data_IF_072576895508
#
_entry.id   IF_072576895508
#
_cell.length_a   1.000
_cell.length_b   1.000
_cell.length_c   1.000
_cell.angle_alpha   90.00
_cell.angle_beta   90.00
_cell.angle_gamma   90.00
#
_symmetry.space_group_name_H-M   'P 1'
#
loop_
_entity.id
_entity.type
_entity.pdbx_description
1 polymer ?
#
# COMPACT_ATOMS: atom_id res chain seq x y z
N UNK A 1 -7.76 -15.89 10.68
CA UNK A 1 -7.41 -15.08 11.63
C UNK A 1 -7.57 -13.57 11.18
N UNK A 2 -7.87 -12.20 11.82
CA UNK A 2 -7.91 -11.06 11.28
C UNK A 2 -6.70 -10.27 11.11
N UNK A 3 -6.39 -9.86 10.33
CA UNK A 3 -5.44 -8.78 10.33
C UNK A 3 -5.99 -7.27 9.82
N UNK A 4 -5.52 -6.58 10.80
CA UNK A 4 -5.08 -4.91 10.94
C UNK A 4 -4.60 -4.12 9.60
N UNK A 5 -5.51 -2.93 9.04
CA UNK A 5 -4.64 -2.97 7.91
C UNK A 5 -4.43 -1.61 7.99
N UNK A 6 -3.78 -1.06 7.53
CA UNK A 6 -3.73 0.66 8.76
C UNK A 6 -2.51 1.75 7.08
N UNK A 7 -3.10 2.49 6.93
CA UNK A 7 -1.99 3.51 5.53
C UNK A 7 -2.25 4.86 6.11
N UNK A 8 -0.81 5.45 6.21
CA UNK A 8 -0.54 6.31 6.71
C UNK A 8 0.59 7.34 5.53
N UNK A 9 -0.38 8.42 5.12
CA UNK A 9 -0.41 9.42 4.09
C UNK A 9 0.46 10.67 4.57
N UNK A 10 1.55 11.09 4.07
CA UNK A 10 2.58 12.31 4.63
C UNK A 10 1.28 13.40 4.35
N UNK A 11 1.00 14.18 5.36
CA UNK A 11 0.00 15.29 5.30
C UNK A 11 -1.91 14.98 4.91
N UNK A 12 -2.06 13.86 4.80
CA UNK A 12 -3.14 13.48 5.03
C UNK A 12 -3.36 12.86 6.31
N UNK A 13 -4.46 12.68 7.05
CA UNK A 13 -5.47 12.38 8.21
C UNK A 13 -6.30 11.52 7.88
N UNK A 14 -6.35 10.18 8.34
CA UNK A 14 -7.19 9.60 8.53
C UNK A 14 -8.22 9.09 9.73
N UNK A 15 -9.37 8.02 10.41
CA UNK A 15 -9.80 8.71 12.00
C UNK A 15 -9.50 7.02 12.36
N UNK A 16 -8.01 6.48 12.04
CA UNK A 16 -7.84 5.17 13.00
C UNK A 16 -7.82 5.94 14.37
N UNK A 17 -7.90 4.70 15.18
CA UNK A 17 -8.46 4.95 16.92
C UNK A 17 -7.10 4.48 17.53
N UNK A 18 -6.25 3.42 16.50
CA UNK A 18 -5.49 2.59 17.18
C UNK A 18 -4.09 3.31 17.71
N UNK A 19 -3.63 2.95 18.67
CA UNK A 19 -2.64 3.74 19.53
C UNK A 19 -1.49 3.86 18.98
N UNK A 20 -0.83 2.97 18.65
CA UNK A 20 0.09 2.78 17.22
C UNK A 20 0.15 3.57 15.81
N UNK A 21 -1.09 3.59 15.51
CA UNK A 21 -1.77 4.09 13.99
C UNK A 21 -2.85 5.26 14.10
N UNK A 22 -2.62 5.62 15.28
CA UNK A 22 -3.39 7.20 15.36
C UNK A 22 -3.59 8.17 14.03
N UNK A 23 -5.18 8.61 13.76
CA UNK A 23 -4.87 9.35 12.39
C UNK A 23 -4.47 8.76 10.95
N UNK A 24 -4.15 7.06 11.36
CA UNK A 24 -4.07 7.28 10.05
C UNK A 24 -5.22 6.57 9.66
N UNK A 25 -4.93 6.26 8.18
CA UNK A 25 -6.19 5.57 7.09
C UNK A 25 -7.11 4.35 7.61
N UNK A 26 -7.71 3.51 8.29
CA UNK A 26 -8.19 2.19 8.44
C UNK A 26 -8.28 1.69 7.00
N UNK A 27 -7.60 0.81 6.45
CA UNK A 27 -7.89 -0.22 5.48
C UNK A 27 -8.79 -1.20 5.27
N UNK A 28 -9.54 -1.65 4.20
CA UNK A 28 -10.56 -2.87 4.06
C UNK A 28 -9.47 -3.89 3.83
N UNK A 29 -9.29 -3.61 2.44
CA UNK A 29 -8.60 -4.45 1.55
C UNK A 29 -7.77 -3.55 0.75
N UNK A 30 -6.71 -3.94 -0.30
CA UNK A 30 -5.62 -3.56 -0.53
C UNK A 30 -4.80 -4.66 -1.55
N UNK A 31 -4.51 -4.31 -2.91
CA UNK A 31 -3.88 -4.70 -4.05
C UNK A 31 -2.61 -4.29 -4.35
N UNK A 32 -1.52 -5.06 -5.25
CA UNK A 32 -0.19 -4.52 -5.55
C UNK A 32 0.17 -6.01 -5.96
N UNK A 33 0.67 -5.43 -7.36
CA UNK A 33 1.99 -6.31 -7.94
C UNK A 33 2.80 -5.88 -9.03
N UNK A 34 3.50 -6.94 -9.42
CA UNK A 34 4.34 -6.28 -10.48
C UNK A 34 4.24 -7.82 -11.88
N UNK A 35 4.94 -7.38 -12.84
CA UNK A 35 5.00 -8.17 -13.93
C UNK A 35 6.20 -8.32 -14.72
N UNK A 36 6.89 -9.45 -15.24
CA UNK A 36 8.06 -9.25 -16.06
C UNK A 36 7.63 -9.94 -17.32
N UNK A 37 7.83 -9.58 -18.74
CA UNK A 37 7.77 -10.22 -19.91
C UNK A 37 9.23 -11.65 -19.59
N UNK A 38 8.13 -12.62 -19.56
CA UNK A 38 9.00 -14.21 -19.41
C UNK A 38 9.22 -14.51 -20.79
N UNK A 39 10.61 -13.84 -21.49
CA UNK A 39 11.29 -14.13 -22.53
C UNK A 39 11.97 -15.43 -22.05
N UNK A 40 12.29 -16.21 -21.06
CA UNK A 40 13.24 -17.18 -21.02
C UNK A 40 13.39 -18.29 -21.88
N UNK A 41 11.93 -19.04 -22.20
CA UNK A 41 12.09 -20.24 -23.05
C UNK A 41 11.78 -19.94 -24.94
N UNK A 42 12.07 -18.24 -24.92
CA UNK A 42 12.89 -17.75 -26.64
C UNK A 42 14.33 -17.87 -26.87
N UNK A 43 14.70 -18.93 -27.18
CA UNK A 43 16.17 -19.33 -27.30
C UNK A 43 16.91 -17.93 -27.70
N UNK A 44 18.45 -17.91 -26.99
CA UNK A 44 19.66 -17.19 -27.72
C UNK A 44 18.99 -15.70 -26.77
N UNK A 45 20.28 -16.11 -25.75
CA UNK A 45 19.97 -14.53 -25.17
C UNK A 45 18.56 -14.73 -24.04
N UNK A 46 18.29 -15.19 -23.24
CA UNK A 46 17.06 -14.85 -21.90
C UNK A 46 17.11 -13.43 -21.31
N UNK A 47 16.98 -12.42 -22.45
CA UNK A 47 16.65 -10.95 -22.45
C UNK A 47 15.70 -10.59 -21.06
N UNK A 48 15.78 -10.36 -19.83
CA UNK A 48 14.33 -9.97 -18.85
C UNK A 48 14.10 -8.52 -19.62
N UNK A 49 12.71 -8.75 -19.95
CA UNK A 49 12.28 -7.39 -20.05
C UNK A 49 11.97 -6.07 -19.11
N UNK A 50 11.47 -5.34 -19.54
CA UNK A 50 11.68 -4.11 -18.03
C UNK A 50 9.95 -4.82 -17.48
N UNK A 51 10.42 -4.57 -15.95
CA UNK A 51 9.51 -4.95 -15.00
C UNK A 51 8.54 -3.53 -15.55
N UNK A 52 7.02 -4.24 -15.44
CA UNK A 52 5.86 -3.33 -15.27
C UNK A 52 5.45 -3.28 -13.20
N UNK A 53 5.45 -2.41 -12.89
CA UNK A 53 5.23 -2.63 -11.33
C UNK A 53 3.89 -1.74 -11.38
N UNK A 54 2.94 -2.14 -10.69
CA UNK A 54 1.41 -1.78 -10.84
C UNK A 54 1.00 -1.31 -9.77
N UNK A 55 0.27 0.12 -9.39
CA UNK A 55 0.01 0.85 -9.07
C UNK A 55 -0.51 0.27 -7.63
N UNK A 56 -0.81 1.08 -6.17
CA UNK A 56 -1.41 0.35 -5.16
C UNK A 56 -2.56 0.63 -5.52
N UNK A 57 -3.90 -0.50 -4.94
CA UNK A 57 -5.22 0.07 -4.75
C UNK A 57 -5.34 -0.58 -3.53
N UNK A 58 -5.87 0.87 -2.73
CA UNK A 58 -6.87 0.05 -1.76
C UNK A 58 -8.43 -0.05 -1.18
N UNK A 59 -8.85 -0.33 -0.50
CA UNK A 59 -10.10 0.06 -0.33
C UNK A 59 -10.63 0.61 1.29
N UNK A 60 -11.72 1.74 1.52
CA UNK A 60 -11.39 1.90 2.89
C UNK A 60 -12.89 2.89 3.19
N UNK A 61 -13.05 2.42 4.31
CA UNK A 61 -14.79 3.32 4.46
C UNK A 61 -14.24 5.13 4.11
N UNK A 62 -15.12 5.55 3.59
CA UNK A 62 -15.07 7.14 3.73
C UNK A 62 -14.79 7.84 4.87
N UNK A 63 -14.04 8.51 5.16
CA UNK A 63 -13.55 9.13 6.37
C UNK A 63 -12.88 10.92 5.88
N UNK A 64 -12.35 11.48 6.90
CA UNK A 64 -11.93 12.25 6.81
C UNK A 64 -10.34 13.40 5.73
N UNK A 65 -10.36 11.59 5.26
CA UNK A 65 -9.37 11.49 4.22
C UNK A 65 -9.90 11.94 2.57
N UNK A 66 -11.13 11.10 2.33
CA UNK A 66 -11.84 11.57 1.42
C UNK A 66 -11.63 12.89 0.58
N UNK A 67 -12.35 13.71 1.06
CA UNK A 67 -12.25 15.01 0.51
C UNK A 67 -11.00 15.55 0.01
N UNK A 68 -10.09 14.75 0.80
CA UNK A 68 -8.22 15.31 0.48
C UNK A 68 -7.93 14.44 -0.45
N UNK A 69 -7.97 13.14 -0.62
CA UNK A 69 -7.50 12.45 -1.62
C UNK A 69 -8.42 13.05 -2.82
N UNK A 70 -9.38 13.40 -2.78
CA UNK A 70 -10.04 13.10 -4.08
C UNK A 70 -9.86 14.80 -4.71
N UNK A 71 -9.75 15.96 -3.66
CA UNK A 71 -9.00 17.08 -4.34
C UNK A 71 -7.14 16.58 -4.61
N UNK A 72 -6.46 15.74 -4.33
CA UNK A 72 -5.19 15.59 -5.03
C UNK A 72 -5.40 14.72 -6.20
N UNK A 73 -6.62 13.82 -6.41
CA UNK A 73 -6.28 13.49 -7.75
C UNK A 73 -6.69 14.13 -8.53
N UNK A 74 -7.98 15.50 -8.18
CA UNK A 74 -7.99 16.51 -8.98
C UNK A 74 -6.73 17.80 -9.91
N UNK A 75 -5.84 17.87 -8.97
CA UNK A 75 -4.98 18.42 -9.09
C UNK A 75 -3.48 17.81 -9.44
N UNK A 76 -3.52 16.68 -9.21
CA UNK A 76 -2.35 16.19 -9.19
C UNK A 76 -1.08 16.05 -8.27
N UNK A 77 -1.39 16.63 -7.24
CA UNK A 77 -0.51 17.04 -6.46
C UNK A 77 0.30 16.15 -5.96
N UNK A 78 1.32 15.92 -5.47
CA UNK A 78 2.65 15.08 -5.17
C UNK A 78 2.51 15.10 -3.61
N UNK A 79 2.74 13.72 -3.70
CA UNK A 79 3.10 13.19 -1.75
C UNK A 79 4.02 12.62 -2.02
N UNK A 80 4.96 12.83 -0.91
CA UNK A 80 6.05 12.86 -0.38
C UNK A 80 6.55 11.09 0.06
N UNK A 81 5.42 10.95 0.74
CA UNK A 81 5.43 9.62 1.64
C UNK A 81 4.22 9.08 1.43
N UNK A 82 4.26 7.76 1.31
CA UNK A 82 2.84 6.82 2.14
C UNK A 82 3.62 5.11 2.56
N UNK A 83 2.58 5.25 3.09
CA UNK A 83 3.20 4.05 4.25
C UNK A 83 2.15 2.75 4.71
N UNK A 84 1.77 1.69 4.03
CA UNK A 84 1.22 0.79 4.20
C UNK A 84 1.75 0.13 5.65
N UNK A 85 0.75 -0.59 6.44
CA UNK A 85 1.16 -1.53 7.36
C UNK A 85 0.08 -2.25 7.73
N UNK A 86 0.65 -3.93 7.58
CA UNK A 86 -0.18 -4.68 7.62
C UNK A 86 -0.05 -6.05 9.41
N UNK A 87 -1.08 -5.88 10.09
CA UNK A 87 -0.86 -6.03 11.11
C UNK A 87 -1.39 -7.66 11.24
N UNK A 88 -0.87 -8.54 12.81
CA UNK A 88 -1.42 -9.61 13.00
C UNK A 88 -2.34 -9.22 14.14
N UNK A 89 -3.64 -9.57 14.15
CA UNK A 89 -4.27 -9.42 15.90
C UNK A 89 -3.59 -10.54 16.95
N UNK A 90 -3.72 -10.06 18.19
CA UNK A 90 -3.38 -10.82 18.87
C UNK A 90 -2.76 -10.04 20.53
N UNK A 91 -2.64 -10.72 21.18
CA UNK A 91 -1.94 -10.47 22.86
C UNK A 91 -0.79 -9.72 22.10
N UNK A 92 0.12 -10.01 21.51
CA UNK A 92 1.30 -9.29 20.81
C UNK A 92 1.32 -9.11 19.65
N UNK A 93 0.81 -7.70 18.86
CA UNK A 93 0.65 -7.77 17.59
C UNK A 93 1.81 -7.70 17.23
N UNK A 94 2.03 -8.07 15.48
CA UNK A 94 3.34 -8.08 14.86
C UNK A 94 3.05 -7.54 14.06
N UNK A 95 3.53 -6.67 13.43
CA UNK A 95 3.46 -5.95 12.23
C UNK A 95 4.25 -6.27 10.63
N UNK A 96 4.08 -7.40 10.26
CA UNK A 96 4.75 -8.62 9.49
C UNK A 96 4.83 -7.50 8.18
N UNK A 97 4.21 -6.99 7.83
CA UNK A 97 4.27 -6.54 6.18
C UNK A 97 4.50 -5.08 6.46
N UNK A 98 4.97 -4.27 6.03
CA UNK A 98 5.48 -3.10 5.28
C UNK A 98 5.34 -2.69 4.02
N UNK A 99 4.84 -2.44 3.13
CA UNK A 99 4.85 -1.26 1.94
C UNK A 99 5.17 0.10 2.40
N UNK A 100 6.30 0.82 1.94
CA UNK A 100 6.59 2.42 1.87
C UNK A 100 7.02 2.68 0.38
N UNK A 101 6.15 4.01 -0.16
CA UNK A 101 5.80 4.28 -1.08
C UNK A 101 6.63 5.67 -1.38
N UNK A 102 7.58 6.36 -2.13
CA UNK A 102 7.91 7.22 -1.92
C UNK A 102 7.56 8.16 -3.52
N UNK A 103 7.39 9.91 -3.59
CA UNK A 103 7.21 10.12 -4.32
C UNK A 103 5.65 9.89 -5.45
N UNK A 104 4.32 9.97 -4.81
CA UNK A 104 3.31 9.47 -4.90
C UNK A 104 2.24 10.64 -5.14
N UNK A 105 1.36 10.20 -6.02
CA UNK A 105 0.30 10.64 -6.52
C UNK A 105 -1.38 9.51 -6.31
N UNK A 106 -2.30 10.96 -5.98
CA UNK A 106 -3.44 9.73 -6.10
C UNK A 106 -3.82 9.56 -7.90
N UNK A 107 -3.45 8.82 -7.95
CA UNK A 107 -4.33 8.19 -9.61
C UNK A 107 -5.51 8.12 -10.07
N UNK A 108 -5.67 7.54 -8.84
CA UNK A 108 -7.54 6.66 -9.03
C UNK A 108 -8.34 6.74 -7.43
N UNK A 109 -9.76 7.73 -7.86
CA UNK A 109 -10.51 7.70 -6.82
C UNK A 109 -11.75 7.19 -7.22
N UNK A 110 -12.92 6.05 -6.56
CA UNK A 110 -13.88 6.05 -6.81
C UNK A 110 -14.91 5.59 -5.46
N UNK A 111 -16.02 6.33 -5.42
CA UNK A 111 -16.42 6.38 -4.46
C UNK A 111 -18.54 5.71 -4.92
N UNK A 112 -19.05 5.49 -4.10
CA UNK A 112 -20.58 5.27 -4.38
C UNK A 112 -21.05 4.94 -3.07
N UNK A 113 -22.24 4.78 -3.04
CA UNK A 113 -23.17 4.56 -2.13
C UNK A 113 -24.51 3.59 -2.35
N UNK A 114 -25.56 2.44 -1.45
CA UNK A 114 -26.36 2.08 -1.99
C UNK A 114 -27.50 2.36 -0.72
N UNK A 115 -28.58 2.14 -1.05
CA UNK A 115 -29.70 2.61 0.17
C UNK A 115 -29.51 1.78 1.91
N UNK A 116 -28.96 0.69 0.91
CA UNK A 116 -28.94 -0.32 2.24
C UNK A 116 -27.75 0.09 3.44
N UNK A 117 -26.85 0.11 2.66
CA UNK A 117 -25.29 0.17 3.55
C UNK A 117 -25.11 1.26 4.51
N UNK A 118 -25.23 0.85 5.54
CA UNK A 118 -24.51 1.68 6.46
C UNK A 118 -23.02 2.26 6.78
N UNK A 119 -22.06 2.22 5.80
CA UNK A 119 -21.23 2.70 5.82
C UNK A 119 -20.37 2.73 4.33
N UNK A 120 -20.52 3.83 4.03
CA UNK A 120 -19.96 4.00 2.28
C UNK A 120 -18.35 3.48 2.43
N UNK A 121 -18.37 2.78 1.22
CA UNK A 121 -16.88 2.85 0.95
C UNK A 121 -15.85 3.39 -0.42
N UNK A 122 -14.72 3.30 -0.69
CA UNK A 122 -14.18 4.38 -1.56
C UNK A 122 -12.96 3.44 -2.02
N UNK A 123 -12.83 3.34 -3.08
CA UNK A 123 -11.52 2.60 -3.84
C UNK A 123 -10.48 4.10 -4.21
N UNK A 124 -9.05 3.61 -3.65
CA UNK A 124 -8.21 4.74 -3.93
C UNK A 124 -6.97 3.91 -4.72
N UNK A 125 -6.36 4.62 -5.69
CA UNK A 125 -5.22 4.36 -6.26
C UNK A 125 -4.07 5.02 -6.13
N UNK A 126 -3.04 4.52 -5.85
CA UNK A 126 -1.44 5.33 -5.60
C UNK A 126 -0.31 4.58 -6.70
N UNK A 127 0.27 5.94 -7.62
CA UNK A 127 0.94 5.76 -8.20
C UNK A 127 2.17 6.26 -7.62
N UNK A 128 3.65 5.52 -7.01
CA UNK A 128 4.59 5.96 -6.75
C UNK A 128 5.58 5.58 -7.41
N UNK A 129 6.71 6.26 -7.20
CA UNK A 129 8.61 6.44 -8.08
C UNK A 129 9.38 5.01 -7.36
N UNK A 130 9.12 4.98 -6.33
CA UNK A 130 10.16 4.20 -5.59
C UNK A 130 8.96 3.08 -4.08
N UNK A 131 9.70 2.06 -4.35
CA UNK A 131 9.22 1.17 -3.28
C UNK A 131 9.39 0.51 -2.28
N UNK A 132 9.51 0.10 -1.17
CA UNK A 132 9.92 -0.44 -0.53
C UNK A 132 8.88 -1.36 0.34
N UNK A 133 9.50 -2.70 0.47
CA UNK A 133 8.43 -4.07 1.04
C UNK A 133 9.52 -4.50 2.04
N UNK A 134 9.01 -4.30 3.14
CA UNK A 134 9.31 -5.16 4.26
C UNK A 134 8.54 -6.52 5.02
N UNK A 135 9.34 -7.30 4.96
CA UNK A 135 8.30 -8.78 5.56
C UNK A 135 9.21 -9.41 6.78
N UNK A 136 8.74 -9.87 8.29
CA UNK A 136 9.19 -10.21 9.21
C UNK A 136 8.50 -11.10 9.33
N UNK A 137 9.05 -12.19 9.88
CA UNK A 137 8.93 -13.81 9.82
C UNK A 137 8.34 -13.74 11.47
N UNK A 138 7.26 -14.30 11.45
CA UNK A 138 6.66 -14.71 12.94
C UNK A 138 6.94 -15.83 13.40
N UNK A 139 7.65 -16.20 14.43
CA UNK A 139 8.14 -17.29 15.30
C UNK A 139 7.21 -17.72 15.82
N UNK A 140 7.25 -19.12 16.00
CA UNK A 140 6.16 -20.40 16.80
C UNK A 140 5.84 -19.71 18.01
N UNK A 141 6.60 -19.16 18.85
CA UNK A 141 6.09 -18.21 20.01
C UNK A 141 5.37 -16.69 19.70
N UNK A 142 5.36 -16.42 18.65
CA UNK A 142 4.67 -15.19 18.28
C UNK A 142 5.45 -13.60 18.04
N UNK A 143 6.53 -13.99 18.53
CA UNK A 143 7.95 -13.11 18.13
C UNK A 143 8.16 -12.84 16.80
N UNK A 144 8.87 -11.52 16.77
CA UNK A 144 9.47 -11.03 15.39
C UNK A 144 10.97 -11.52 15.10
N UNK A 145 10.90 -12.61 13.57
CA UNK A 145 11.97 -13.36 13.51
C UNK A 145 12.75 -12.60 12.81
N UNK A 146 13.37 -12.67 11.75
CA UNK A 146 14.20 -12.07 10.49
C UNK A 146 13.38 -11.77 9.48
N UNK A 147 14.28 -10.36 9.07
CA UNK A 147 12.80 -9.44 7.73
C UNK A 147 13.91 -9.49 6.66
N UNK A 148 13.33 -9.62 5.62
CA UNK A 148 13.18 -9.71 4.36
C UNK A 148 12.74 -8.23 3.44
N UNK A 149 13.64 -7.83 2.67
CA UNK A 149 13.44 -6.27 2.06
C UNK A 149 13.47 -6.16 1.03
N UNK A 150 13.13 -5.42 -0.10
CA UNK A 150 13.00 -5.22 -1.28
C UNK A 150 12.73 -3.56 -1.33
N UNK A 151 14.00 -3.23 -2.69
CA UNK A 151 13.74 -1.73 -2.65
C UNK A 151 13.86 -1.55 -4.15
N UNK A 152 12.97 -0.83 -4.26
CA UNK A 152 13.04 -1.08 -6.31
C UNK A 152 12.81 0.91 -6.88
N UNK A 153 13.17 1.44 -7.33
CA UNK A 153 13.44 2.39 -8.12
C UNK A 153 12.74 2.39 -9.44
N UNK A 154 11.17 2.94 -9.54
CA UNK A 154 11.00 2.68 -10.90
C UNK A 154 11.53 3.64 -11.60
N UNK A 155 11.44 4.68 -11.73
CA UNK A 155 12.26 5.30 -13.22
C UNK A 155 14.03 5.01 -13.41
N UNK A 156 14.55 4.56 -12.25
CA UNK A 156 15.99 4.32 -12.25
C UNK A 156 15.77 2.63 -12.89
N UNK A 157 14.89 1.97 -12.81
CA UNK A 157 15.28 0.71 -12.95
C UNK A 157 15.98 -0.18 -12.68
N UNK A 158 15.81 -0.04 -11.20
CA UNK A 158 17.05 -0.56 -10.59
C UNK A 158 16.83 -1.14 -9.05
N UNK A 159 17.63 -1.49 -8.18
CA UNK A 159 17.02 -1.36 -6.90
C UNK A 159 17.87 -0.33 -6.30
N UNK A 160 16.92 0.22 -5.06
CA UNK A 160 17.21 1.53 -4.81
C UNK A 160 17.85 1.43 -3.11
#
# INVERSE_FOLDING_TARGET
>A
MAVDIFLEVEGIKGESKDHKHKDQIDVLSWSWGMSQSGTAHMGGGAGAGKVSVQDLNFTHYIDKSSPILMLHCCNGKHIKKAKLFVRKAGEKPLEYLTVEMEDLLVSHVSTGGSHGEDRLTENVTLNFAKVKVEYQEQKPDGSGGPKTEMKWDIPAGKSA
#
